data_IF_597601849560
#
_entry.id   IF_597601849560
#
_cell.length_a   1.000
_cell.length_b   1.000
_cell.length_c   1.000
_cell.angle_alpha   90.00
_cell.angle_beta   90.00
_cell.angle_gamma   90.00
#
_symmetry.space_group_name_H-M   'P 1'
#
loop_
_entity.id
_entity.type
_entity.pdbx_description
1 polymer ?
#
# COMPACT_ATOMS: atom_id res chain seq x y z
N UNK A 1 -10.79 21.54 -14.28
CA UNK A 1 -10.87 22.95 -13.57
C UNK A 1 -10.55 22.61 -12.12
N UNK A 2 -11.36 21.53 -11.44
CA UNK A 2 -11.63 20.98 -10.59
C UNK A 2 -10.64 20.89 -9.32
N UNK A 3 -9.73 19.75 -10.23
CA UNK A 3 -8.51 19.71 -9.26
C UNK A 3 -7.30 20.81 -8.84
N UNK A 4 -7.77 21.71 -8.73
CA UNK A 4 -6.66 23.20 -8.19
C UNK A 4 -7.73 24.39 -7.78
N UNK A 5 -8.71 23.73 -7.77
CA UNK A 5 -9.76 25.05 -7.35
C UNK A 5 -9.54 25.78 -6.15
N UNK A 6 -8.36 25.18 -4.99
CA UNK A 6 -8.28 26.11 -4.23
C UNK A 6 -9.17 26.13 -2.75
N UNK A 7 -10.27 25.39 -3.32
CA UNK A 7 -11.63 25.62 -2.19
C UNK A 7 -11.39 24.23 -1.33
N UNK A 8 -10.71 24.47 0.11
CA UNK A 8 -10.76 23.08 0.95
C UNK A 8 -12.46 22.77 1.16
N UNK A 9 -12.69 21.74 1.49
CA UNK A 9 -14.19 21.47 2.05
C UNK A 9 -13.91 20.23 3.06
N UNK A 10 -14.27 20.31 4.16
CA UNK A 10 -14.31 18.95 5.22
C UNK A 10 -15.63 18.37 5.73
N UNK A 11 -15.61 17.08 6.15
CA UNK A 11 -16.23 16.54 5.79
C UNK A 11 -16.59 15.39 6.91
N UNK A 12 -17.41 14.14 7.48
CA UNK A 12 -17.27 13.38 8.50
C UNK A 12 -17.05 14.34 9.53
N UNK A 13 -17.55 14.81 10.06
CA UNK A 13 -17.01 15.89 11.19
C UNK A 13 -15.25 16.08 11.23
N UNK A 14 -15.05 16.86 10.16
CA UNK A 14 -13.64 17.04 10.03
C UNK A 14 -12.34 16.00 9.58
N UNK A 15 -12.32 14.78 9.90
CA UNK A 15 -12.02 13.78 9.90
C UNK A 15 -11.01 13.49 8.38
N UNK A 16 -12.22 14.04 7.41
CA UNK A 16 -11.70 14.10 5.71
C UNK A 16 -11.80 15.52 5.41
N UNK A 17 -10.77 15.37 4.34
CA UNK A 17 -10.68 17.13 3.64
C UNK A 17 -10.33 16.74 1.93
N UNK A 18 -11.04 17.22 1.70
CA UNK A 18 -11.02 17.40 0.08
C UNK A 18 -10.47 18.75 -0.43
N UNK A 19 -9.18 19.03 -0.44
CA UNK A 19 -7.38 19.75 -0.57
C UNK A 19 -7.38 19.99 -2.02
N UNK A 20 -6.43 20.68 -2.72
CA UNK A 20 -5.89 20.60 -3.73
C UNK A 20 -4.61 19.44 -3.71
N UNK A 21 -3.85 19.05 -2.07
CA UNK A 21 -2.90 17.57 -1.79
C UNK A 21 -3.79 16.64 -1.83
N UNK A 22 -5.08 16.51 -1.79
CA UNK A 22 -5.78 15.32 -1.62
C UNK A 22 -5.70 14.72 -2.85
N UNK A 23 -6.51 15.82 -3.58
CA UNK A 23 -7.13 15.14 -5.09
C UNK A 23 -5.94 15.25 -6.14
N UNK A 24 -4.68 15.73 -5.57
CA UNK A 24 -3.85 15.58 -6.77
C UNK A 24 -2.81 13.83 -6.52
N UNK A 25 -3.12 13.69 -5.27
CA UNK A 25 -2.38 12.25 -4.77
C UNK A 25 -3.96 10.97 -5.61
N UNK A 26 -5.14 11.74 -4.90
CA UNK A 26 -6.17 10.96 -5.51
C UNK A 26 -6.12 10.72 -7.45
N UNK A 27 -5.95 11.31 -8.17
CA UNK A 27 -5.64 11.22 -9.08
C UNK A 27 -4.23 10.47 -9.73
N UNK A 28 -3.48 10.35 -9.11
CA UNK A 28 -2.25 9.47 -9.10
C UNK A 28 -2.67 8.37 -9.05
N UNK A 29 -3.34 7.72 -7.87
CA UNK A 29 -4.06 6.58 -7.50
C UNK A 29 -4.79 5.79 -8.44
N UNK A 30 -5.83 7.04 -9.14
CA UNK A 30 -7.14 6.52 -9.71
C UNK A 30 -6.14 5.98 -11.02
N UNK A 31 -5.43 6.58 -12.06
CA UNK A 31 -4.52 6.54 -12.83
C UNK A 31 -3.69 5.01 -12.83
N UNK A 32 -3.13 5.02 -11.24
CA UNK A 32 -2.21 3.71 -11.31
C UNK A 32 -3.51 2.12 -11.33
N UNK A 33 -4.32 2.80 -10.69
CA UNK A 33 -5.50 2.15 -10.91
C UNK A 33 -5.87 1.46 -12.32
N UNK A 34 -6.33 2.03 -13.13
CA UNK A 34 -6.83 2.11 -14.38
C UNK A 34 -5.78 1.60 -14.99
N UNK A 35 -4.80 1.99 -15.32
CA UNK A 35 -3.27 1.65 -15.96
C UNK A 35 -3.51 -0.22 -15.29
N UNK A 36 -3.10 -0.35 -14.10
CA UNK A 36 -3.40 -2.07 -13.69
C UNK A 36 -4.72 -2.75 -13.92
N UNK A 37 -5.68 -2.01 -14.13
CA UNK A 37 -6.89 -2.55 -14.64
C UNK A 37 -6.45 -3.20 -16.09
N UNK A 38 -6.38 -1.72 -17.06
CA UNK A 38 -5.85 -1.80 -18.62
C UNK A 38 -4.71 -3.27 -19.11
N UNK A 39 -3.77 -3.25 -17.86
CA UNK A 39 -2.84 -4.10 -17.79
C UNK A 39 -3.37 -5.43 -17.43
N UNK A 40 -4.11 -5.84 -16.86
CA UNK A 40 -4.98 -7.42 -16.62
C UNK A 40 -5.42 -7.91 -17.67
N UNK A 41 -6.26 -6.93 -18.34
CA UNK A 41 -7.05 -6.67 -19.72
C UNK A 41 -6.57 -7.63 -20.61
N UNK A 42 -5.05 -7.03 -20.73
CA UNK A 42 -4.33 -8.01 -21.93
C UNK A 42 -3.77 -8.71 -21.73
N UNK A 43 -3.59 -9.39 -20.50
CA UNK A 43 -3.40 -10.56 -19.88
C UNK A 43 -4.27 -11.75 -20.09
N UNK A 44 -5.84 -11.59 -20.27
CA UNK A 44 -6.52 -12.62 -20.38
C UNK A 44 -6.19 -13.37 -21.44
N UNK A 45 -6.19 -14.53 -20.91
CA UNK A 45 -5.87 -15.60 -22.28
C UNK A 45 -6.62 -15.07 -23.08
N UNK A 46 -6.63 -15.01 -24.45
CA UNK A 46 -7.34 -15.52 -25.82
C UNK A 46 -8.03 -16.51 -25.61
N UNK A 47 -8.79 -16.61 -25.83
CA UNK A 47 -9.69 -17.97 -26.40
C UNK A 47 -8.94 -18.24 -27.48
N UNK A 48 -8.41 -18.89 -27.33
CA UNK A 48 -7.51 -20.01 -28.52
C UNK A 48 -8.74 -20.98 -28.86
N UNK A 49 -9.35 -20.22 -29.79
CA UNK A 49 -10.53 -20.63 -30.51
C UNK A 49 -9.65 -21.84 -31.04
N UNK A 50 -10.05 -23.75 -30.08
CA UNK A 50 -9.76 -24.63 -30.44
C UNK A 50 -10.18 -25.11 -31.41
N UNK A 51 -11.42 -24.39 -32.50
CA UNK A 51 -11.74 -24.83 -33.49
C UNK A 51 -10.89 -24.87 -34.68
N UNK A 52 -9.79 -23.78 -34.63
CA UNK A 52 -9.46 -23.17 -35.53
C UNK A 52 -7.54 -23.90 -35.50
N UNK A 53 -7.91 -25.42 -34.57
CA UNK A 53 -6.13 -25.73 -35.06
C UNK A 53 -5.91 -27.09 -35.31
N UNK A 54 -5.88 -27.18 -36.55
CA UNK A 54 -5.82 -28.57 -37.09
C UNK A 54 -5.19 -29.95 -36.61
N UNK A 55 -4.18 -29.57 -35.76
CA UNK A 55 -2.92 -30.44 -35.02
C UNK A 55 -3.55 -30.84 -33.93
N UNK A 56 -4.85 -30.10 -33.25
CA UNK A 56 -4.94 -31.02 -31.60
C UNK A 56 -5.14 -31.89 -31.38
N UNK A 57 -4.51 -32.48 -30.90
CA UNK A 57 -5.01 -33.71 -30.15
C UNK A 57 -6.32 -34.34 -30.12
N UNK A 58 -6.90 -35.30 -31.10
CA UNK A 58 -8.67 -35.58 -30.19
C UNK A 58 -8.44 -36.22 -28.94
N UNK A 59 -10.00 -35.73 -28.94
CA UNK A 59 -10.06 -36.51 -27.03
C UNK A 59 -9.58 -37.60 -27.08
N UNK A 60 -9.00 -37.79 -26.19
CA UNK A 60 -8.17 -39.66 -25.72
C UNK A 60 -9.64 -39.91 -25.49
N UNK A 61 -10.00 -41.30 -25.57
CA UNK A 61 -10.96 -42.22 -25.46
C UNK A 61 -11.27 -42.41 -24.18
N UNK A 62 -10.50 -41.87 -22.85
CA UNK A 62 -10.65 -43.10 -21.46
C UNK A 62 -11.41 -42.28 -20.46
N UNK A 63 -12.13 -40.79 -20.88
CA UNK A 63 -13.36 -40.41 -20.67
C UNK A 63 -12.51 -39.23 -18.92
N UNK A 64 -11.51 -39.34 -18.88
CA UNK A 64 -10.24 -38.60 -18.05
C UNK A 64 -10.61 -36.70 -18.49
N UNK A 65 -10.92 -35.78 -18.08
CA UNK A 65 -11.18 -34.76 -18.27
C UNK A 65 -9.81 -34.57 -17.60
N UNK A 66 -8.38 -34.59 -18.76
CA UNK A 66 -7.20 -34.33 -18.56
C UNK A 66 -7.69 -32.65 -18.35
N UNK A 67 -6.85 -32.70 -17.12
CA UNK A 67 -5.94 -31.33 -16.84
C UNK A 67 -4.98 -31.47 -17.51
N UNK A 68 -4.72 -30.90 -18.82
CA UNK A 68 -3.87 -30.68 -19.54
C UNK A 68 -2.75 -30.22 -18.56
N UNK A 69 -1.95 -30.44 -17.74
CA UNK A 69 -0.73 -29.39 -17.56
C UNK A 69 0.33 -29.14 -18.12
N UNK A 70 0.01 -27.96 -18.80
CA UNK A 70 0.76 -27.34 -19.14
C UNK A 70 1.61 -26.74 -18.68
N UNK A 71 2.94 -26.85 -19.16
CA UNK A 71 4.26 -26.44 -18.16
C UNK A 71 4.40 -24.79 -17.99
N UNK A 72 5.23 -24.93 -16.74
CA UNK A 72 5.57 -23.56 -16.17
C UNK A 72 5.23 -21.91 -16.71
N UNK A 73 4.04 -21.78 -16.78
CA UNK A 73 3.54 -20.63 -17.45
C UNK A 73 2.40 -19.71 -17.51
N UNK A 74 1.35 -20.34 -17.19
CA UNK A 74 0.02 -19.96 -17.25
C UNK A 74 -0.30 -19.72 -15.64
N UNK A 75 0.10 -18.58 -14.85
CA UNK A 75 -0.25 -18.09 -13.96
C UNK A 75 -1.19 -17.10 -13.99
N UNK A 76 -2.14 -16.84 -15.55
CA UNK A 76 -3.33 -16.19 -15.57
C UNK A 76 -4.60 -17.12 -15.22
N UNK A 77 -4.78 -18.49 -15.09
CA UNK A 77 -5.56 -19.23 -15.50
C UNK A 77 -6.45 -19.70 -14.22
N UNK A 78 -5.87 -19.14 -13.25
CA UNK A 78 -6.55 -19.44 -11.76
C UNK A 78 -6.91 -17.64 -11.08
N UNK A 79 -6.93 -16.83 -11.65
CA UNK A 79 -6.98 -15.53 -10.74
C UNK A 79 -8.79 -15.43 -11.33
N UNK A 80 -9.51 -14.81 -10.38
CA UNK A 80 -11.13 -14.67 -9.84
C UNK A 80 -11.16 -13.44 -10.83
N UNK A 81 -11.47 -13.01 -12.10
CA UNK A 81 -11.56 -11.54 -12.41
C UNK A 81 -12.38 -9.97 -11.41
N UNK A 82 -13.64 -11.01 -11.23
CA UNK A 82 -14.63 -10.52 -9.86
C UNK A 82 -13.79 -10.03 -8.49
N UNK A 83 -13.12 -11.03 -7.91
CA UNK A 83 -12.47 -10.98 -7.00
C UNK A 83 -11.21 -9.99 -7.02
N UNK A 84 -10.45 -10.14 -7.89
CA UNK A 84 -9.33 -9.22 -7.77
C UNK A 84 -9.95 -7.13 -8.68
N UNK A 85 -10.76 -7.46 -9.14
CA UNK A 85 -11.28 -5.70 -9.78
C UNK A 85 -11.97 -6.08 -8.24
N UNK A 86 -12.78 -6.26 -7.61
CA UNK A 86 -13.30 -5.82 -6.80
C UNK A 86 -12.31 -5.41 -5.59
N UNK A 87 -11.20 -6.30 -4.88
CA UNK A 87 -9.79 -5.77 -4.09
C UNK A 87 -9.21 -4.95 -4.64
N UNK A 88 -9.38 -4.49 -6.23
CA UNK A 88 -8.27 -3.26 -6.88
C UNK A 88 -9.12 -2.14 -6.15
N UNK A 89 -10.35 -1.91 -7.07
CA UNK A 89 -11.27 -1.24 -6.14
C UNK A 89 -11.34 -0.61 -4.44
N UNK A 90 -11.44 -1.46 -3.53
CA UNK A 90 -11.79 -1.56 -2.66
C UNK A 90 -10.10 -1.38 -2.06
N UNK A 91 -9.35 -1.45 -2.26
CA UNK A 91 -7.66 -0.92 -2.10
C UNK A 91 -7.65 0.60 -2.06
N UNK A 92 -7.93 0.74 -3.44
CA UNK A 92 -7.94 2.09 -3.95
C UNK A 92 -8.35 2.96 -3.37
N UNK A 93 -9.87 2.59 -2.71
CA UNK A 93 -10.78 3.64 -1.77
C UNK A 93 -9.88 3.52 -0.51
N UNK A 94 -9.31 2.49 0.04
CA UNK A 94 -8.49 2.59 1.35
C UNK A 94 -7.60 3.77 1.68
N UNK A 95 -6.80 4.11 0.09
CA UNK A 95 -5.62 4.90 -0.50
C UNK A 95 -6.10 6.30 -0.91
N UNK A 96 -7.56 6.22 -1.37
CA UNK A 96 -8.11 7.61 -1.22
C UNK A 96 -8.94 8.52 0.15
N UNK A 97 -9.23 7.53 1.19
CA UNK A 97 -9.49 7.92 2.05
C UNK A 97 -8.07 8.12 3.39
N UNK A 98 -7.23 7.69 3.15
CA UNK A 98 -6.04 7.90 3.98
C UNK A 98 -5.53 9.01 3.57
N UNK A 99 -5.24 9.51 1.65
CA UNK A 99 -4.65 10.73 1.57
C UNK A 99 -5.51 11.93 2.21
N UNK A 100 -6.93 11.71 2.37
CA UNK A 100 -7.53 12.73 2.59
C UNK A 100 -7.82 13.04 4.19
N UNK A 101 -7.10 11.56 4.84
CA UNK A 101 -7.55 11.76 6.15
C UNK A 101 -6.39 12.75 7.21
N UNK A 102 -7.59 13.63 7.91
CA UNK A 102 -7.01 14.81 8.98
C UNK A 102 -6.94 14.40 10.49
N UNK A 103 -7.19 13.09 10.60
CA UNK A 103 -7.32 12.12 11.55
C UNK A 103 -6.38 11.52 11.73
N UNK A 104 -5.51 10.58 12.74
CA UNK A 104 -4.37 9.64 12.73
C UNK A 104 -5.67 8.01 12.84
N UNK A 105 -6.73 8.07 13.78
CA UNK A 105 -7.54 6.60 13.32
C UNK A 105 -7.89 6.38 11.66
N UNK A 106 -8.56 7.39 11.15
CA UNK A 106 -9.07 7.79 9.77
C UNK A 106 -8.08 7.63 8.75
N UNK A 107 -6.79 8.15 9.04
CA UNK A 107 -5.64 7.77 8.26
C UNK A 107 -5.31 6.62 8.15
N UNK A 108 -5.20 5.44 9.73
CA UNK A 108 -5.34 4.07 9.86
C UNK A 108 -6.24 3.29 9.10
N UNK A 109 -7.34 3.51 9.33
CA UNK A 109 -8.41 2.72 8.63
C UNK A 109 -8.08 2.81 7.31
N UNK A 110 -7.77 3.81 6.50
CA UNK A 110 -7.58 3.96 5.15
C UNK A 110 -6.60 3.20 4.95
N UNK A 111 -5.49 2.89 5.85
CA UNK A 111 -4.41 2.65 5.00
C UNK A 111 -4.63 0.74 5.56
N UNK A 112 -5.32 0.72 6.62
CA UNK A 112 -5.52 -0.99 6.63
C UNK A 112 -6.58 -1.58 5.82
N UNK A 113 -7.43 -0.53 5.29
CA UNK A 113 -8.41 -1.08 4.39
C UNK A 113 -7.06 -1.23 2.52
N UNK A 114 -6.54 -0.60 2.47
CA UNK A 114 -5.87 -0.99 1.19
C UNK A 114 -4.84 -2.24 1.71
N UNK A 115 -4.40 -2.17 2.90
CA UNK A 115 -3.19 -3.16 3.04
C UNK A 115 -3.74 -4.73 3.05
N UNK A 116 -5.38 -4.87 3.73
CA UNK A 116 -5.53 -5.83 4.47
C UNK A 116 -6.14 -6.95 2.05
N UNK A 117 -6.98 -5.58 1.66
CA UNK A 117 -6.85 -5.83 -0.09
C UNK A 117 -5.42 -6.26 -0.62
N UNK A 118 -4.47 -5.66 0.23
CA UNK A 118 -3.65 -5.95 -0.72
C UNK A 118 -2.83 -7.72 -0.53
N UNK A 119 -3.03 -7.79 0.49
CA UNK A 119 -2.62 -8.81 1.17
C UNK A 119 -3.13 -10.31 0.65
N UNK A 120 -4.25 -9.89 0.13
CA UNK A 120 -4.92 -11.11 -0.45
C UNK A 120 -4.83 -10.79 -2.12
N UNK A 121 -4.75 -9.71 -2.59
CA UNK A 121 -4.17 -9.56 -4.01
C UNK A 121 -2.68 -10.18 -4.47
N UNK A 122 -1.54 -10.31 -3.33
CA UNK A 122 -0.18 -10.34 -3.01
C UNK A 122 -0.76 -12.42 -3.55
N UNK A 123 -1.67 -13.01 -2.67
CA UNK A 123 -1.58 -14.66 -2.77
C UNK A 123 -3.00 -14.75 -3.76
N UNK A 124 -3.44 -13.86 -4.90
CA UNK A 124 -4.73 -13.97 -5.69
C UNK A 124 -4.36 -15.30 -6.97
N UNK A 125 -3.18 -15.42 -6.68
CA UNK A 125 -2.86 -17.16 -7.65
C UNK A 125 -2.57 -17.96 -7.11
N UNK A 126 -3.83 -18.32 -6.01
CA UNK A 126 -4.01 -19.34 -4.79
C UNK A 126 -3.13 -21.18 -5.51
N UNK A 127 -2.91 -21.41 -6.64
CA UNK A 127 -2.50 -22.79 -6.43
C UNK A 127 -0.54 -22.44 -6.90
N UNK A 128 0.07 -21.35 -6.63
CA UNK A 128 1.52 -21.15 -6.95
C UNK A 128 1.85 -20.91 -5.03
N UNK A 129 2.64 -21.71 -5.28
CA UNK A 129 2.82 -21.91 -3.73
C UNK A 129 4.02 -20.18 -3.43
N UNK A 130 4.77 -19.95 -4.47
CA UNK A 130 5.28 -18.60 -4.17
C UNK A 130 4.47 -17.51 -4.07
N UNK A 131 3.01 -17.46 -4.57
CA UNK A 131 2.21 -16.63 -4.69
C UNK A 131 1.39 -16.96 -3.04
N UNK A 132 1.53 -17.89 -2.53
CA UNK A 132 0.77 -17.93 -1.03
C UNK A 132 1.92 -17.79 -0.05
N UNK A 133 3.16 -18.00 -0.01
CA UNK A 133 4.51 -18.03 0.74
C UNK A 133 4.51 -16.09 0.45
N UNK A 134 4.37 -15.55 -0.13
CA UNK A 134 4.78 -13.99 -0.74
C UNK A 134 3.40 -13.38 0.02
N UNK A 135 2.22 -13.97 0.41
CA UNK A 135 1.52 -13.51 0.54
C UNK A 135 1.31 -13.65 2.14
N UNK A 136 1.56 -14.37 2.89
CA UNK A 136 1.87 -15.15 4.18
C UNK A 136 3.04 -14.42 5.03
N UNK A 137 4.07 -13.91 3.95
CA UNK A 137 5.31 -13.36 4.80
C UNK A 137 5.06 -11.49 4.69
N UNK A 138 4.23 -11.19 3.93
CA UNK A 138 3.39 -9.90 3.63
C UNK A 138 2.21 -9.20 4.73
N UNK A 139 1.94 -10.16 4.82
CA UNK A 139 0.65 -10.15 5.83
C UNK A 139 1.42 -10.50 7.46
N UNK A 140 2.07 -11.42 7.55
CA UNK A 140 3.12 -11.35 9.06
C UNK A 140 3.41 -10.16 9.46
N UNK A 141 4.23 -9.77 8.65
CA UNK A 141 5.49 -8.33 8.55
C UNK A 141 4.30 -7.19 8.85
N UNK A 142 3.26 -7.18 7.55
CA UNK A 142 2.54 -5.99 7.62
C UNK A 142 1.51 -5.56 8.59
N UNK A 143 0.81 -7.14 9.73
CA UNK A 143 -0.19 -7.16 10.98
C UNK A 143 0.79 -6.71 12.24
N UNK A 144 2.11 -6.75 11.77
CA UNK A 144 3.22 -6.93 12.75
C UNK A 144 2.98 -4.64 12.99
N UNK A 145 3.59 -4.51 11.75
CA UNK A 145 3.72 -2.95 11.45
C UNK A 145 2.33 -2.27 11.83
N UNK A 146 1.47 -2.86 11.23
CA UNK A 146 -0.16 -2.18 11.66
C UNK A 146 0.01 -2.22 13.18
N UNK A 147 0.11 -2.86 14.30
CA UNK A 147 0.42 -3.09 15.15
C UNK A 147 0.80 -1.92 16.11
N UNK A 148 2.24 -1.83 15.89
CA UNK A 148 3.27 -0.75 15.70
C UNK A 148 2.52 0.31 15.13
N UNK A 149 2.37 0.68 14.48
CA UNK A 149 1.24 2.10 14.23
C UNK A 149 0.38 2.58 14.99
N UNK A 150 -0.81 1.33 15.23
CA UNK A 150 -2.09 1.64 16.08
C UNK A 150 -1.26 1.95 17.64
N UNK A 151 -0.32 1.60 17.68
CA UNK A 151 0.43 1.53 19.04
C UNK A 151 0.72 2.97 19.68
N UNK A 152 1.37 3.25 18.35
CA UNK A 152 1.71 4.85 18.09
C UNK A 152 0.89 5.85 18.36
N UNK A 153 -0.49 5.37 17.71
CA UNK A 153 -1.41 6.48 18.08
C UNK A 153 -1.76 6.17 19.17
N UNK A 154 -2.12 5.25 19.80
CA UNK A 154 -2.74 5.04 21.49
C UNK A 154 -1.75 6.17 22.47
N UNK A 155 -0.33 6.19 22.18
CA UNK A 155 0.83 6.77 22.39
C UNK A 155 0.54 8.39 22.42
N UNK A 156 0.32 8.67 21.19
CA UNK A 156 -0.22 10.22 20.82
C UNK A 156 -1.65 10.58 21.31
N UNK A 157 -2.50 9.34 21.70
CA UNK A 157 -3.80 10.37 22.23
C UNK A 157 -3.44 10.12 23.95
N UNK A 158 -2.45 8.98 24.08
CA UNK A 158 -2.07 9.62 25.29
C UNK A 158 -1.52 10.99 26.21
N UNK A 159 -0.54 11.27 25.17
CA UNK A 159 0.21 12.47 25.38
C UNK A 159 -0.37 14.17 24.93
N UNK A 160 -1.25 13.54 24.21
CA UNK A 160 -2.66 14.66 23.54
C UNK A 160 -3.91 14.98 24.04
N UNK A 161 -4.45 14.06 24.37
CA UNK A 161 -5.85 13.75 24.17
C UNK A 161 -6.54 13.55 23.37
N UNK A 162 -5.73 13.64 21.92
CA UNK A 162 -6.46 14.10 20.82
C UNK A 162 -6.37 12.95 19.66
N UNK A 163 -7.13 12.76 18.34
CA UNK A 163 -6.59 12.14 17.39
C UNK A 163 -6.22 12.98 15.86
N UNK A 164 -6.77 13.90 15.71
CA UNK A 164 -6.84 14.85 15.11
C UNK A 164 -6.13 15.78 14.75
N UNK A 165 -5.28 15.91 13.66
CA UNK A 165 -4.23 16.68 13.46
C UNK A 165 -4.24 17.74 13.92
N UNK A 166 -5.06 19.15 13.77
CA UNK A 166 -5.03 20.21 13.87
C UNK A 166 -4.88 20.43 15.86
N UNK A 167 -5.79 19.53 16.55
CA UNK A 167 -5.32 19.66 17.73
C UNK A 167 -4.14 18.91 18.15
N UNK A 168 -3.38 17.90 17.73
CA UNK A 168 -2.23 17.57 18.38
C UNK A 168 -1.22 18.79 18.24
N UNK A 169 -1.30 19.04 16.66
CA UNK A 169 -0.14 20.17 16.01
C UNK A 169 -0.01 21.21 17.05
N UNK A 170 -1.49 21.74 17.65
CA UNK A 170 -2.15 23.13 18.35
C UNK A 170 -1.09 22.93 19.93
N UNK A 171 -1.51 21.30 20.71
CA UNK A 171 -0.85 21.00 21.87
C UNK A 171 0.46 20.90 21.63
N UNK A 172 1.03 20.32 20.71
CA UNK A 172 2.72 20.69 20.72
C UNK A 172 3.06 21.98 20.26
N UNK A 173 2.65 22.76 19.91
CA UNK A 173 3.26 24.35 19.74
C UNK A 173 2.77 24.84 21.04
N UNK A 174 1.75 24.51 22.23
CA UNK A 174 1.56 25.25 23.07
C UNK A 174 2.21 24.65 24.22
N UNK A 175 2.87 22.96 24.50
CA UNK A 175 3.47 22.58 25.45
C UNK A 175 4.85 22.11 24.87
N UNK A 176 5.82 22.44 26.07
CA UNK A 176 6.74 21.36 25.80
C UNK A 176 6.91 19.82 25.68
N UNK A 177 5.78 19.06 24.82
CA UNK A 177 5.90 18.03 24.64
C UNK A 177 6.67 17.10 23.81
N UNK A 178 8.24 17.83 23.04
CA UNK A 178 8.31 17.50 22.24
C UNK A 178 9.66 16.39 23.23
N UNK A 179 9.56 17.10 24.48
CA UNK A 179 10.29 16.10 25.38
C UNK A 179 9.22 15.25 26.30
N UNK A 180 8.18 15.21 25.92
CA UNK A 180 7.25 13.68 26.71
C UNK A 180 7.77 13.01 25.68
N UNK A 181 8.21 11.79 26.20
CA UNK A 181 8.66 10.61 26.10
C UNK A 181 7.54 9.73 25.04
N UNK A 182 6.44 9.91 26.17
CA UNK A 182 5.09 9.41 25.23
C UNK A 182 4.83 9.71 23.91
N UNK A 183 5.06 11.31 23.27
CA UNK A 183 5.01 11.46 22.24
C UNK A 183 6.17 11.43 21.16
N UNK A 184 6.94 11.39 22.09
CA UNK A 184 8.51 10.57 21.21
C UNK A 184 8.28 9.30 20.58
N UNK A 185 8.43 8.53 20.87
CA UNK A 185 7.72 7.24 21.31
C UNK A 185 6.72 6.61 20.12
N UNK A 186 5.53 8.04 20.91
CA UNK A 186 4.37 7.16 19.82
C UNK A 186 4.46 7.86 17.78
N UNK A 187 4.98 9.23 18.22
CA UNK A 187 5.36 9.52 16.93
C UNK A 187 6.39 8.64 16.02
N UNK A 188 7.58 7.84 16.82
CA UNK A 188 8.54 7.21 16.02
C UNK A 188 8.06 5.78 15.73
N UNK A 189 6.56 5.73 16.49
CA UNK A 189 6.39 4.26 15.91
C UNK A 189 4.89 4.68 14.74
N UNK A 190 4.59 5.62 14.76
CA UNK A 190 3.84 5.98 13.33
C UNK A 190 4.68 6.50 12.41
N UNK A 191 5.62 7.06 12.78
CA UNK A 191 6.93 7.04 11.32
C UNK A 191 7.19 5.79 10.87
N UNK A 192 7.77 4.43 12.09
CA UNK A 192 7.89 3.22 10.99
C UNK A 192 6.80 2.60 10.75
N UNK A 193 5.80 2.89 11.28
CA UNK A 193 4.49 2.13 10.24
C UNK A 193 4.24 2.47 9.00
N UNK A 194 4.22 4.11 8.70
CA UNK A 194 4.13 4.55 7.61
C UNK A 194 5.45 4.16 6.78
N UNK A 195 6.56 4.04 7.27
CA UNK A 195 7.85 3.92 6.80
C UNK A 195 7.70 2.23 6.03
N UNK A 196 7.07 1.68 6.65
CA UNK A 196 6.78 -0.31 6.01
C UNK A 196 5.86 -0.12 5.18
N UNK A 197 5.20 1.11 5.06
CA UNK A 197 3.81 1.21 4.02
C UNK A 197 4.52 1.86 2.59
N UNK A 198 6.14 2.98 2.86
CA UNK A 198 6.45 3.35 1.50
C UNK A 198 7.77 2.15 1.38
N UNK A 199 8.04 1.04 2.22
CA UNK A 199 8.86 0.42 2.05
C UNK A 199 10.61 0.72 2.54
N UNK A 200 10.65 1.56 3.31
CA UNK A 200 11.96 2.71 3.78
C UNK A 200 12.49 1.66 4.57
N UNK A 201 14.00 1.58 4.47
CA UNK A 201 14.82 0.99 4.84
C UNK A 201 14.54 1.43 6.58
N UNK A 202 14.67 0.68 7.36
CA UNK A 202 14.96 -0.96 7.75
C UNK A 202 13.56 -1.70 7.09
N UNK A 203 12.38 -1.14 6.79
CA UNK A 203 11.18 -1.36 7.02
C UNK A 203 10.64 -2.03 5.76
N UNK A 204 11.89 -2.59 4.51
CA UNK A 204 11.70 -3.03 3.95
C UNK A 204 11.53 -4.33 3.14
N UNK A 205 12.04 -5.19 3.78
CA UNK A 205 11.79 -6.09 3.84
C UNK A 205 10.73 -7.58 2.87
N UNK A 206 9.68 -6.97 3.38
CA UNK A 206 8.28 -7.52 2.75
C UNK A 206 8.02 -7.40 1.33
N UNK A 207 9.03 -5.75 0.72
CA UNK A 207 8.41 -5.96 -0.51
C UNK A 207 9.40 -6.76 -1.90
N UNK A 208 10.33 -7.27 -1.44
CA UNK A 208 10.90 -8.22 -2.65
C UNK A 208 10.35 -9.55 -2.93
N UNK A 209 10.04 -10.25 -2.10
CA UNK A 209 9.18 -11.12 -1.41
C UNK A 209 7.67 -10.84 -2.32
N UNK A 210 7.08 -10.34 -1.40
CA UNK A 210 5.63 -9.60 -2.17
C UNK A 210 5.50 -9.54 -3.82
N UNK A 211 6.52 -8.65 -3.85
CA UNK A 211 6.61 -8.58 -5.62
C UNK A 211 7.12 -9.64 -6.04
N UNK A 212 7.74 -10.59 -5.91
CA UNK A 212 8.37 -11.29 -6.53
C UNK A 212 7.07 -12.18 -6.55
N UNK A 213 6.46 -12.54 -5.99
CA UNK A 213 5.14 -13.93 -5.62
C UNK A 213 3.98 -13.56 -6.00
N UNK A 214 3.51 -11.84 -6.27
CA UNK A 214 2.33 -11.78 -6.50
C UNK A 214 2.45 -11.52 -8.05
N UNK A 215 1.38 -11.75 -8.99
CA UNK A 215 0.54 -11.81 -10.28
C UNK A 215 1.58 -10.38 -10.58
N UNK A 216 1.90 -10.18 -11.84
CA UNK A 216 2.51 -9.12 -12.35
C UNK A 216 2.16 -7.63 -12.29
N UNK A 217 -0.06 -7.60 -12.74
CA UNK A 217 -0.40 -6.63 -12.70
C UNK A 217 -0.55 -6.03 -11.16
N UNK A 218 -0.56 -6.92 -9.83
CA UNK A 218 -0.47 -6.59 -8.19
C UNK A 218 0.66 -6.34 -7.96
N UNK A 219 1.86 -6.44 -8.42
CA UNK A 219 2.90 -6.19 -8.29
C UNK A 219 3.47 -4.79 -8.87
N UNK A 220 2.92 -4.51 -9.93
CA UNK A 220 2.97 -2.95 -10.48
C UNK A 220 2.12 -1.89 -9.63
N UNK A 221 1.03 -2.59 -8.99
CA UNK A 221 -0.12 -1.79 -8.13
C UNK A 221 0.38 -1.17 -6.90
N UNK A 222 1.34 -2.04 -6.38
CA UNK A 222 1.79 -1.88 -5.13
C UNK A 222 2.67 -1.23 -5.52
N UNK A 223 4.12 -1.49 -6.31
CA UNK A 223 5.25 -0.69 -6.49
C UNK A 223 4.06 1.23 -6.82
N UNK A 224 3.28 1.37 -7.08
CA UNK A 224 2.96 2.90 -7.68
C UNK A 224 1.90 3.08 -6.57
N UNK A 225 0.86 2.45 -6.97
CA UNK A 225 -0.36 3.41 -6.12
C UNK A 225 -0.13 3.38 -4.79
N UNK A 226 0.09 2.23 -3.99
CA UNK A 226 0.04 2.13 -2.46
C UNK A 226 1.87 2.92 -2.01
N UNK A 227 2.71 3.05 -2.87
CA UNK A 227 3.78 3.86 -2.57
C UNK A 227 3.27 5.79 -2.78
N UNK A 228 2.81 6.01 -3.62
CA UNK A 228 1.79 7.24 -3.95
C UNK A 228 1.01 7.14 -2.61
N UNK A 229 -0.01 6.70 -2.01
CA UNK A 229 -0.19 6.81 -0.67
C UNK A 229 0.18 6.72 0.47
N UNK A 230 1.31 5.90 0.29
CA UNK A 230 2.54 6.11 1.67
C UNK A 230 2.66 7.47 1.99
N UNK A 231 3.33 7.61 0.91
CA UNK A 231 4.18 8.86 0.80
C UNK A 231 3.45 10.46 1.14
N UNK A 232 1.85 10.33 0.54
CA UNK A 232 0.97 11.45 0.65
C UNK A 232 0.35 11.39 1.80
N UNK A 233 -0.01 9.92 2.49
CA UNK A 233 -0.08 9.91 4.33
C UNK A 233 1.01 10.20 4.98
N UNK A 234 2.67 10.07 5.03
CA UNK A 234 3.68 10.78 5.75
C UNK A 234 3.98 11.77 5.03
N UNK A 235 3.55 12.87 4.13
CA UNK A 235 3.77 14.40 3.68
C UNK A 235 2.59 14.51 4.46
N UNK A 236 1.43 14.18 5.08
CA UNK A 236 0.23 15.17 5.51
C UNK A 236 0.81 15.24 6.64
N UNK A 237 1.18 14.07 7.52
CA UNK A 237 1.60 14.07 8.62
C UNK A 237 2.68 14.84 9.12
N UNK A 238 3.29 15.04 8.48
CA UNK A 238 4.67 15.66 8.52
C UNK A 238 4.08 16.75 8.54
N UNK A 239 3.51 17.44 7.66
CA UNK A 239 3.58 19.28 7.14
C UNK A 239 2.16 19.51 7.82
N UNK A 240 1.26 19.00 8.35
CA UNK A 240 0.26 19.44 9.85
C UNK A 240 1.20 18.92 11.00
N UNK A 241 1.27 17.53 11.61
CA UNK A 241 1.54 17.24 13.29
C UNK A 241 3.03 17.83 13.36
N UNK A 242 3.70 17.80 12.15
CA UNK A 242 5.28 18.13 13.31
C UNK A 242 5.35 19.31 12.14
N UNK A 243 5.34 19.93 11.78
CA UNK A 243 5.40 21.22 10.77
C UNK A 243 6.04 22.53 11.74
N UNK A 244 6.11 22.06 12.64
CA UNK A 244 7.18 23.28 13.78
C UNK A 244 8.23 22.25 14.27
N UNK A 245 9.51 23.12 13.73
CA UNK A 245 10.84 22.42 14.39
C UNK A 245 10.59 21.33 14.67
N UNK A 246 10.46 20.30 14.93
CA UNK A 246 10.14 19.00 15.58
C UNK A 246 11.92 18.40 14.97
N UNK A 247 12.89 18.62 15.64
CA UNK A 247 14.11 18.26 15.25
C UNK A 247 14.15 16.47 15.23
N UNK A 248 13.23 16.08 16.20
CA UNK A 248 13.43 14.47 16.72
C UNK A 248 12.87 14.01 15.01
N UNK A 249 11.56 13.98 14.89
CA UNK A 249 11.21 13.74 13.78
C UNK A 249 11.67 13.95 12.36
N UNK A 250 12.10 14.98 12.38
CA UNK A 250 12.98 15.38 11.17
C UNK A 250 14.13 14.37 10.68
N UNK A 251 14.85 14.15 12.01
CA UNK A 251 15.65 13.03 12.02
C UNK A 251 15.68 11.98 11.58
N UNK A 252 14.52 11.78 12.23
CA UNK A 252 14.01 10.15 11.79
C UNK A 252 13.68 10.22 10.63
N UNK A 253 12.75 10.79 10.11
CA UNK A 253 12.48 11.00 8.57
C UNK A 253 13.92 11.15 7.82
N UNK A 254 15.04 11.94 7.98
CA UNK A 254 16.40 11.85 7.66
C UNK A 254 17.12 10.41 7.70
N UNK A 255 17.02 9.89 8.67
CA UNK A 255 17.52 9.02 8.69
C UNK A 255 17.54 7.57 7.84
N UNK A 256 15.48 7.78 7.71
CA UNK A 256 15.02 6.57 6.78
C UNK A 256 15.43 6.87 5.45
N UNK A 257 15.38 8.30 5.13
CA UNK A 257 15.83 8.43 3.60
C UNK A 257 17.15 8.24 3.18
N UNK A 258 18.28 8.39 4.19
CA UNK A 258 19.37 8.25 3.71
C UNK A 258 19.50 6.74 3.94
N UNK A 259 19.01 5.66 4.87
CA UNK A 259 18.98 4.63 4.92
C UNK A 259 18.49 4.25 3.74
N UNK A 260 17.61 4.33 3.07
CA UNK A 260 16.90 4.18 2.20
C UNK A 260 17.43 4.20 0.49
N UNK A 261 17.93 5.15 0.60
CA UNK A 261 19.09 5.69 -0.80
C UNK A 261 20.45 4.73 -0.37
N UNK A 262 21.04 4.14 0.44
CA UNK A 262 21.99 3.62 0.54
C UNK A 262 22.01 2.13 0.01
N UNK A 263 21.51 1.40 1.46
CA UNK A 263 21.04 -0.03 1.23
C UNK A 263 19.86 0.12 0.39
N UNK A 264 18.84 0.57 -0.14
CA UNK A 264 18.24 -0.13 -1.16
C UNK A 264 18.74 0.34 -2.53
N UNK A 265 19.72 1.18 -2.91
CA UNK A 265 20.78 0.78 -3.75
C UNK A 265 21.00 0.01 -4.37
N UNK A 266 22.05 -0.50 -2.87
CA UNK A 266 22.77 -1.86 -3.11
C UNK A 266 21.86 -2.87 -3.12
N UNK A 267 20.86 -3.43 -2.30
CA UNK A 267 20.14 -4.34 -2.30
C UNK A 267 19.31 -4.39 -4.30
N UNK A 268 19.23 -3.32 -4.65
CA UNK A 268 18.83 -3.12 -6.30
C UNK A 268 19.77 -3.87 -7.16
N UNK A 269 20.80 -3.27 -7.14
CA UNK A 269 21.98 -3.73 -7.87
C UNK A 269 22.05 -5.25 -7.56
N UNK A 270 22.07 -5.84 -7.02
CA UNK A 270 21.91 -6.96 -6.36
C UNK A 270 20.84 -8.50 -6.79
N UNK A 271 19.81 -7.23 -6.93
CA UNK A 271 18.41 -8.31 -7.54
C UNK A 271 18.50 -9.19 -9.01
N UNK A 272 18.21 -10.39 -9.76
CA UNK A 272 18.15 -10.80 -10.44
C UNK A 272 16.71 -11.03 -10.76
N UNK A 273 16.09 -10.97 -10.13
CA UNK A 273 14.32 -10.88 -10.83
C UNK A 273 14.03 -9.03 -11.17
N UNK A 274 13.45 -9.10 -12.39
CA UNK A 274 13.17 -7.44 -12.68
C UNK A 274 11.44 -7.21 -12.01
N UNK A 275 11.28 -7.87 -11.30
CA UNK A 275 9.68 -7.76 -10.57
C UNK A 275 10.44 -7.45 -8.93
#
# INVERSE_FOLDING_TARGET
GWVFSGVAATGFSDMIIVDGYSQFFKVLIAAALALTVLLSVKRAPGVVDRATDPDAPGPSADGETGVVNTGPGNDTEDVRPAEYHALLLLASTGMMFAVSALDLLTLYLGLELMTLCSYILVGITVNSSASNEAAIKYFLLGSFASALFLYGIALIYGATGATDFETIARVLSESSLESNWLFVVGGSLVAAGLAFKISAVPFHAWAPDAYEGAYAPVAAFLATASKVAGLAALGRVSLVIFASDNQVFSAILTLLAGLSILVGSIIAISQTNMK
#
